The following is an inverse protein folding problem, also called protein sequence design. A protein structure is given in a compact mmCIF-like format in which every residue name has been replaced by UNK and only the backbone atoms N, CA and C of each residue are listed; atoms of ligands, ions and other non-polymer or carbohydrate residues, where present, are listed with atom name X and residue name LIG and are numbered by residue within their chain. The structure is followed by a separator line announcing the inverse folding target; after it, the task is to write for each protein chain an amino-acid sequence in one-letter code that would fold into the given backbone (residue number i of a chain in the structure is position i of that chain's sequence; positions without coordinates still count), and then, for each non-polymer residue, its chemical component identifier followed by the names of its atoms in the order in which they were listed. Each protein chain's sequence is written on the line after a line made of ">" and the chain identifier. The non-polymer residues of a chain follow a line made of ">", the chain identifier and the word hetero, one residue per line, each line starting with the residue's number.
data_IF_218695038355
#
_entry.id   IF_218695038355
#
_cell.length_a   1.000
_cell.length_b   1.000
_cell.length_c   1.000
_cell.angle_alpha   90.00
_cell.angle_beta   90.00
_cell.angle_gamma   90.00
#
_symmetry.space_group_name_H-M   'P 1'
#
loop_
_entity.id
_entity.type
_entity.pdbx_description
1 polymer ?
#
# COMPACT_ATOMS: atom_id res chain seq x y z
N UNK A 1 17.54 12.67 -18.30
CA UNK A 1 17.46 13.86 -18.43
C UNK A 1 16.35 13.91 -16.66
N UNK A 2 17.23 14.53 -15.70
CA UNK A 2 16.51 14.48 -14.51
C UNK A 2 15.83 15.86 -14.50
N UNK A 3 14.46 15.49 -13.89
CA UNK A 3 13.13 16.28 -13.76
C UNK A 3 13.44 17.32 -12.86
N UNK A 4 14.80 18.00 -12.04
CA UNK A 4 15.37 18.41 -11.21
C UNK A 4 15.75 20.05 -12.39
N UNK A 5 15.99 20.63 -12.99
CA UNK A 5 16.32 21.51 -13.67
C UNK A 5 15.69 22.75 -13.80
N UNK A 6 14.19 22.73 -13.24
CA UNK A 6 13.66 23.88 -13.57
C UNK A 6 12.96 24.12 -12.60
N UNK A 7 13.05 24.22 -11.60
CA UNK A 7 13.01 24.35 -9.51
C UNK A 7 13.02 25.92 -9.63
N UNK A 8 14.42 26.65 -10.10
CA UNK A 8 14.93 27.85 -9.81
C UNK A 8 14.64 29.05 -11.13
N UNK A 9 13.16 29.37 -11.29
CA UNK A 9 12.79 30.36 -11.60
C UNK A 9 12.48 31.51 -11.28
N UNK A 10 11.70 31.95 -9.30
CA UNK A 10 11.19 32.53 -8.94
C UNK A 10 11.39 32.79 -7.50
N UNK A 11 11.95 33.66 -7.18
CA UNK A 11 11.57 34.07 -5.67
C UNK A 11 10.67 33.91 -4.63
N UNK A 12 10.64 33.75 -3.91
CA UNK A 12 9.73 33.92 -2.59
C UNK A 12 8.62 35.20 -3.03
N UNK A 13 9.37 35.84 -3.14
CA UNK A 13 8.68 37.36 -2.96
C UNK A 13 7.44 37.36 -4.60
N UNK A 14 8.30 36.52 -5.48
CA UNK A 14 7.36 36.37 -6.72
C UNK A 14 6.43 35.38 -6.75
N UNK A 15 6.62 34.30 -5.91
CA UNK A 15 5.60 33.50 -5.59
C UNK A 15 4.21 34.02 -4.90
N UNK A 16 4.91 34.97 -4.27
CA UNK A 16 3.80 35.32 -3.09
C UNK A 16 2.98 36.52 -3.51
N UNK A 17 3.53 37.03 -5.03
CA UNK A 17 3.00 37.96 -5.94
C UNK A 17 2.02 37.45 -7.01
N UNK A 18 0.44 36.99 -6.19
CA UNK A 18 -0.74 35.98 -7.21
C UNK A 18 -1.49 37.16 -7.93
N UNK A 19 -0.96 36.41 -8.97
CA UNK A 19 -2.75 37.09 -10.04
C UNK A 19 -4.04 36.80 -9.52
N UNK A 20 -4.77 37.75 -10.61
CA UNK A 20 -6.40 37.06 -9.80
C UNK A 20 -7.03 35.71 -10.06
N UNK A 21 -6.49 34.87 -11.11
CA UNK A 21 -6.56 33.78 -11.32
C UNK A 21 -6.03 32.66 -10.47
N UNK A 22 -4.80 33.31 -10.02
CA UNK A 22 -4.00 32.62 -8.95
C UNK A 22 -4.87 32.79 -7.31
N UNK A 23 -5.89 34.40 -7.29
CA UNK A 23 -6.26 34.20 -5.56
C UNK A 23 -7.32 33.36 -6.36
N UNK A 24 -8.22 33.09 -7.04
CA UNK A 24 -9.48 32.31 -7.52
C UNK A 24 -8.82 30.74 -7.23
N UNK A 25 -8.26 30.26 -7.42
CA UNK A 25 -7.20 29.00 -7.37
C UNK A 25 -7.72 28.34 -5.82
N UNK A 26 -7.12 29.31 -4.77
CA UNK A 26 -7.28 29.20 -4.00
C UNK A 26 -9.16 28.90 -3.24
N UNK A 27 -9.83 29.74 -2.97
CA UNK A 27 -11.34 30.07 -3.40
C UNK A 27 -11.98 28.65 -4.04
N UNK A 28 -11.40 28.34 -5.38
CA UNK A 28 -12.28 27.05 -5.64
C UNK A 28 -11.62 26.22 -5.12
N UNK A 29 -10.30 25.77 -4.22
CA UNK A 29 -10.03 25.01 -2.99
C UNK A 29 -11.00 24.86 -2.24
N UNK A 30 -11.26 26.31 -2.02
CA UNK A 30 -11.71 26.30 -0.47
C UNK A 30 -13.57 25.84 -0.78
N UNK A 31 -13.92 25.74 -1.63
CA UNK A 31 -15.02 25.68 -1.87
C UNK A 31 -15.40 24.64 -2.70
N UNK A 32 -14.47 23.53 -2.43
CA UNK A 32 -14.43 22.27 -3.07
C UNK A 32 -14.74 22.32 -4.63
N UNK A 33 -15.05 23.59 -5.62
CA UNK A 33 -15.58 23.93 -6.86
C UNK A 33 -14.30 23.24 -7.64
N UNK A 34 -14.58 21.66 -8.23
CA UNK A 34 -13.62 21.40 -8.73
C UNK A 34 -14.02 22.02 -10.56
N UNK A 35 -14.84 22.31 -10.72
CA UNK A 35 -15.35 22.69 -12.40
C UNK A 35 -14.41 23.88 -12.36
N UNK A 36 -14.43 24.92 -11.47
CA UNK A 36 -13.70 26.02 -11.62
C UNK A 36 -12.37 25.96 -11.11
N UNK A 37 -11.84 24.92 -10.54
CA UNK A 37 -10.28 24.28 -9.66
C UNK A 37 -9.75 23.91 -11.90
N UNK A 38 -10.39 23.52 -12.22
CA UNK A 38 -10.38 22.93 -13.67
C UNK A 38 -9.54 23.88 -14.30
N UNK A 39 -10.52 24.62 -14.71
CA UNK A 39 -10.71 25.78 -15.56
C UNK A 39 -9.52 26.68 -15.39
N UNK A 40 -8.72 26.90 -14.18
CA UNK A 40 -7.90 27.65 -13.73
C UNK A 40 -6.56 27.12 -13.68
N UNK A 41 -6.56 25.80 -13.74
CA UNK A 41 -4.97 24.74 -13.54
C UNK A 41 -3.86 25.40 -14.94
N UNK A 42 -4.49 25.58 -15.93
CA UNK A 42 -3.52 26.28 -17.21
C UNK A 42 -3.02 27.42 -17.05
N UNK A 43 -3.58 28.09 -16.15
CA UNK A 43 -3.16 29.55 -15.49
C UNK A 43 -2.35 30.67 -14.97
N UNK A 44 -2.15 29.54 -13.87
CA UNK A 44 -1.34 29.62 -12.52
C UNK A 44 0.11 28.99 -12.65
N UNK A 45 0.56 29.73 -11.79
CA UNK A 45 1.80 29.00 -11.18
C UNK A 45 1.38 27.89 -10.52
N UNK A 46 2.29 26.19 -10.65
CA UNK A 46 1.46 25.33 -9.22
C UNK A 46 2.23 25.21 -8.02
N UNK A 47 3.06 26.29 -7.97
CA UNK A 47 3.81 26.72 -6.70
C UNK A 47 3.19 28.27 -5.94
N UNK A 48 2.64 28.99 -6.72
CA UNK A 48 2.14 30.06 -6.61
C UNK A 48 1.70 30.19 -4.91
N UNK A 49 2.17 31.13 -4.12
CA UNK A 49 1.64 31.60 -2.77
C UNK A 49 1.01 32.17 -2.13
N UNK A 50 0.05 32.04 -1.32
CA UNK A 50 -0.54 32.81 -0.72
C UNK A 50 0.65 33.74 1.01
N UNK A 51 -0.18 34.21 1.59
CA UNK A 51 1.00 35.23 2.54
C UNK A 51 1.29 34.26 3.41
N UNK A 52 1.23 33.55 4.12
CA UNK A 52 1.47 32.13 4.93
C UNK A 52 1.94 31.16 4.45
N UNK A 53 2.75 31.12 3.29
CA UNK A 53 3.38 30.37 2.83
C UNK A 53 2.75 28.79 2.25
N UNK A 54 1.67 28.98 2.32
CA UNK A 54 0.81 28.02 1.76
C UNK A 54 0.03 28.07 0.11
N UNK A 55 0.64 26.57 -0.20
CA UNK A 55 0.92 26.65 -2.25
C UNK A 55 -1.11 26.12 -2.14
N UNK A 56 -1.24 26.41 -3.32
CA UNK A 56 -3.00 25.65 -3.46
C UNK A 56 -2.60 24.07 -3.68
N UNK A 57 -1.28 23.40 -3.79
CA UNK A 57 -0.99 21.91 -3.15
C UNK A 57 -1.37 21.68 -1.46
N UNK A 58 -0.63 22.46 -0.87
CA UNK A 58 -0.69 22.46 0.42
C UNK A 58 -2.06 22.32 1.03
N UNK A 59 -3.26 23.76 0.61
CA UNK A 59 -4.91 23.26 0.69
C UNK A 59 -5.36 22.68 0.27
N UNK A 60 -4.87 21.74 -1.31
CA UNK A 60 -5.86 20.82 -1.43
C UNK A 60 -5.59 19.51 -0.46
N UNK A 61 -4.34 19.70 -0.19
CA UNK A 61 -3.90 18.37 1.22
C UNK A 61 -4.77 18.67 2.24
N UNK A 62 -4.83 19.71 2.76
CA UNK A 62 -5.35 19.62 4.18
C UNK A 62 -6.93 20.13 3.88
N UNK A 63 -7.21 19.84 3.26
CA UNK A 63 -9.07 20.01 2.83
C UNK A 63 -8.91 18.07 2.39
N UNK A 64 -8.37 17.52 1.79
CA UNK A 64 -8.47 16.03 2.08
C UNK A 64 -9.02 15.92 0.67
N UNK A 65 -8.83 16.97 -0.76
CA UNK A 65 -9.42 17.03 -1.90
C UNK A 65 -8.55 15.73 -2.80
N UNK A 66 -9.10 14.43 -3.12
CA UNK A 66 -7.74 13.32 -3.52
C UNK A 66 -7.56 13.94 -5.24
N UNK A 67 -8.75 14.05 -5.99
CA UNK A 67 -8.93 14.54 -7.07
C UNK A 67 -7.66 16.09 -7.87
N UNK A 68 -8.28 17.07 -6.82
CA UNK A 68 -7.48 18.42 -6.84
C UNK A 68 -6.11 18.49 -6.73
N UNK A 69 -5.52 17.24 -5.20
CA UNK A 69 -3.96 17.08 -5.53
C UNK A 69 -3.58 16.62 -6.52
N UNK A 70 -3.92 15.28 -7.14
CA UNK A 70 -3.69 14.51 -7.90
C UNK A 70 -2.92 16.01 -9.78
N UNK A 71 -4.48 16.92 -9.88
CA UNK A 71 -4.09 17.25 -11.07
C UNK A 71 -2.99 19.05 -10.62
N UNK A 72 -3.26 19.01 -9.05
CA UNK A 72 -1.89 19.86 -9.11
C UNK A 72 -0.48 18.83 -9.86
N UNK A 73 -0.34 17.99 -8.66
CA UNK A 73 1.33 17.11 -8.67
C UNK A 73 1.25 16.76 -10.26
N UNK A 74 0.14 16.90 -11.41
CA UNK A 74 0.08 16.27 -12.75
C UNK A 74 0.52 17.50 -13.29
N UNK A 75 0.75 19.25 -13.18
CA UNK A 75 1.00 20.38 -13.60
C UNK A 75 2.06 21.01 -13.08
N UNK A 76 2.94 19.83 -12.29
CA UNK A 76 4.00 20.02 -11.74
C UNK A 76 4.36 20.94 -10.27
N UNK A 77 3.23 20.70 -9.64
CA UNK A 77 3.42 21.39 -8.10
C UNK A 77 4.38 20.61 -7.56
N UNK A 78 4.96 20.75 -6.83
CA UNK A 78 5.98 20.53 -5.90
C UNK A 78 5.71 20.07 -4.65
N UNK A 79 6.33 18.59 -5.09
CA UNK A 79 5.17 17.60 -3.28
C UNK A 79 6.29 17.78 -2.17
N UNK A 80 7.11 18.42 -2.05
CA UNK A 80 8.26 18.69 -1.20
C UNK A 80 8.32 20.24 -1.11
N UNK A 81 7.22 20.92 -0.91
CA UNK A 81 7.33 22.69 -1.21
C UNK A 81 7.51 22.80 0.50
N UNK A 82 8.37 23.72 0.71
CA UNK A 82 8.84 24.13 2.37
C UNK A 82 8.51 25.60 2.71
N UNK A 83 7.79 26.44 1.86
CA UNK A 83 7.89 27.97 2.12
C UNK A 83 6.63 28.10 2.84
N UNK A 84 5.99 27.05 3.63
CA UNK A 84 5.11 27.71 5.11
C UNK A 84 5.56 28.21 5.85
N UNK A 85 5.90 29.23 6.81
CA UNK A 85 6.16 29.57 7.59
C UNK A 85 6.68 29.41 9.06
N UNK A 86 5.93 27.78 9.03
CA UNK A 86 6.30 26.91 10.11
C UNK A 86 7.03 25.73 9.64
N UNK A 87 7.41 25.78 8.28
CA UNK A 87 8.11 24.41 7.37
C UNK A 87 7.44 23.29 7.27
N UNK A 88 6.17 23.20 7.14
CA UNK A 88 5.66 22.52 7.10
C UNK A 88 5.04 22.15 5.86
N UNK A 89 5.41 20.82 5.23
CA UNK A 89 5.73 20.39 3.75
C UNK A 89 4.21 19.72 3.35
N UNK A 90 3.41 19.66 2.19
CA UNK A 90 2.69 19.14 2.04
C UNK A 90 1.69 17.59 2.32
N UNK A 91 2.94 16.53 2.55
CA UNK A 91 2.93 15.38 3.33
C UNK A 91 2.42 15.81 5.03
N UNK A 92 3.11 16.56 5.42
CA UNK A 92 2.56 16.96 7.09
C UNK A 92 0.69 17.55 6.97
N UNK A 93 0.39 18.38 5.82
CA UNK A 93 -0.91 18.37 6.23
C UNK A 93 -1.91 17.48 5.85
N UNK A 94 -1.29 16.84 4.90
CA UNK A 94 -2.34 15.58 4.96
C UNK A 94 -2.27 14.58 5.80
N UNK A 95 -0.82 14.14 6.41
CA UNK A 95 -1.15 13.45 7.58
C UNK A 95 -2.27 14.26 8.66
N UNK A 96 -2.31 15.09 8.67
CA UNK A 96 -2.32 15.86 10.22
C UNK A 96 -4.22 15.99 9.84
N UNK A 97 -4.56 15.85 8.20
CA UNK A 97 -6.15 15.75 8.01
C UNK A 97 -6.22 14.26 7.66
N UNK A 98 -5.76 13.29 8.28
CA UNK A 98 -6.15 12.17 7.99
C UNK A 98 -6.25 11.41 6.90
N UNK A 99 -5.51 11.62 5.50
CA UNK A 99 -5.89 11.68 4.31
C UNK A 99 -4.60 10.61 3.71
N UNK A 100 -4.57 9.33 4.13
CA UNK A 100 -3.70 7.90 3.23
C UNK A 100 -3.58 8.28 2.04
N UNK A 101 -4.06 8.59 1.38
CA UNK A 101 -4.12 8.34 -0.24
C UNK A 101 -3.57 9.54 -0.74
N UNK A 102 -3.52 10.71 -0.41
CA UNK A 102 -3.04 11.71 -0.18
C UNK A 102 -1.62 11.42 0.18
N UNK A 103 -1.50 10.95 1.51
CA UNK A 103 0.14 10.97 1.66
C UNK A 103 0.57 9.88 0.55
N UNK A 104 0.05 9.01 0.40
CA UNK A 104 0.53 7.94 -1.13
C UNK A 104 0.96 9.16 -2.26
N UNK A 105 -0.08 9.66 -2.89
CA UNK A 105 0.04 10.21 -4.31
C UNK A 105 1.16 11.59 -4.20
N UNK A 106 1.40 11.88 -2.63
CA UNK A 106 2.47 13.13 -2.31
C UNK A 106 3.73 11.79 -2.29
N UNK A 107 3.91 11.00 -1.99
CA UNK A 107 4.91 10.16 -1.56
C UNK A 107 5.04 9.63 -3.07
N UNK A 108 4.35 9.31 -3.74
CA UNK A 108 4.96 8.30 -5.19
C UNK A 108 5.10 9.82 -6.14
N UNK A 109 5.03 10.85 -5.69
CA UNK A 109 5.43 12.47 -6.48
C UNK A 109 7.21 12.97 -5.89
N UNK A 110 7.52 11.95 -5.01
CA UNK A 110 8.91 12.22 -4.56
C UNK A 110 8.72 12.51 -3.41
N UNK A 111 7.97 13.03 -2.54
CA UNK A 111 7.98 13.93 -0.91
C UNK A 111 8.53 13.42 -0.04
N UNK A 112 9.45 13.56 0.64
CA UNK A 112 10.12 13.25 1.81
C UNK A 112 9.77 12.66 3.38
N UNK A 113 9.47 11.37 3.43
CA UNK A 113 8.98 11.39 4.69
C UNK A 113 10.53 11.74 5.79
N UNK A 114 11.21 12.26 5.78
CA UNK A 114 12.37 12.59 7.19
C UNK A 114 12.34 14.31 7.01
N UNK A 115 11.27 14.79 6.11
CA UNK A 115 11.10 16.82 6.68
C UNK A 115 10.87 16.48 7.54
N UNK A 116 11.50 17.35 8.55
CA UNK A 116 11.12 17.84 9.61
C UNK A 116 10.70 19.67 9.54
N UNK A 117 9.11 19.63 10.44
CA UNK A 117 8.97 21.29 10.61
C UNK A 117 9.62 22.34 12.00
N UNK A 118 9.02 23.25 12.07
CA UNK A 118 9.85 24.04 12.63
C UNK A 118 10.15 23.19 14.37
N UNK A 119 9.19 22.76 14.82
CA UNK A 119 9.31 21.70 15.80
C UNK A 119 10.02 20.61 16.01
N UNK A 120 10.70 19.84 14.98
CA UNK A 120 11.37 18.95 14.71
C UNK A 120 10.79 17.75 14.29
N UNK A 121 9.80 17.24 13.79
CA UNK A 121 8.60 17.17 13.93
C UNK A 121 8.32 16.50 12.21
N UNK A 122 8.23 15.39 11.63
CA UNK A 122 8.34 14.72 10.75
C UNK A 122 6.35 14.44 10.17
N UNK A 123 6.08 13.88 8.97
CA UNK A 123 4.72 13.63 8.53
C UNK A 123 4.12 12.90 9.29
N UNK A 124 5.20 11.98 9.38
CA UNK A 124 4.75 10.35 10.41
C UNK A 124 4.46 10.89 11.76
N UNK A 125 5.28 11.41 12.26
CA UNK A 125 5.26 11.79 13.69
C UNK A 125 3.81 12.83 13.95
N UNK A 126 3.81 13.80 12.73
CA UNK A 126 2.72 14.24 13.07
C UNK A 126 1.22 13.50 13.05
N UNK A 127 1.23 12.91 12.21
CA UNK A 127 -0.04 11.91 12.05
C UNK A 127 -0.39 11.06 13.29
N UNK A 128 0.80 10.79 13.67
CA UNK A 128 0.53 9.41 14.86
C UNK A 128 0.23 10.32 16.40
N UNK A 129 0.98 11.78 16.42
CA UNK A 129 0.48 12.97 17.23
C UNK A 129 -1.23 13.30 17.34
N UNK A 130 -1.83 13.26 16.14
CA UNK A 130 -3.16 13.50 15.63
C UNK A 130 -4.14 11.98 16.02
N UNK A 131 -3.34 10.83 15.99
CA UNK A 131 -3.75 9.41 16.18
C UNK A 131 -4.57 8.59 14.92
N UNK A 132 -3.97 9.31 13.56
CA UNK A 132 -4.38 9.23 12.24
C UNK A 132 -3.03 8.27 11.47
N UNK A 133 -3.47 6.49 12.08
CA UNK A 133 -3.02 5.69 12.31
C UNK A 133 -2.63 5.13 10.91
N UNK A 134 -3.56 4.65 9.62
CA UNK A 134 -3.44 4.55 8.57
C UNK A 134 -2.59 5.64 8.00
N UNK A 135 -2.06 6.80 8.02
CA UNK A 135 -1.60 7.45 7.48
C UNK A 135 0.06 7.32 8.19
N UNK A 136 0.17 7.59 9.30
CA UNK A 136 1.44 6.55 9.44
C UNK A 136 2.12 5.34 9.05
N UNK A 137 1.33 4.43 9.13
CA UNK A 137 1.07 3.25 8.49
C UNK A 137 1.92 3.17 6.66
N UNK A 138 1.40 4.55 6.15
CA UNK A 138 1.60 5.00 5.10
C UNK A 138 3.17 5.23 4.43
N UNK A 139 2.96 6.26 5.38
CA UNK A 139 4.55 7.20 5.74
C UNK A 139 5.33 6.10 5.64
N UNK A 140 5.01 5.29 6.88
CA UNK A 140 6.40 4.45 7.03
C UNK A 140 6.46 3.30 6.23
N UNK A 141 5.78 3.14 5.47
CA UNK A 141 5.82 1.68 4.49
C UNK A 141 6.42 1.93 3.04
N UNK A 142 6.55 3.35 3.11
CA UNK A 142 7.39 3.95 1.68
C UNK A 142 8.61 3.12 1.56
N UNK A 143 8.50 2.65 0.38
CA UNK A 143 9.59 2.71 -0.09
C UNK A 143 9.90 3.75 -2.13
N UNK A 144 10.75 4.51 -2.20
CA UNK A 144 11.02 5.47 -2.93
C UNK A 144 11.24 4.76 -4.34
N UNK A 145 10.81 5.05 -5.59
CA UNK A 145 10.92 4.66 -6.73
C UNK A 145 12.33 4.87 -7.08
N UNK A 146 12.74 5.45 -6.86
CA UNK A 146 14.68 5.68 -6.95
C UNK A 146 15.29 4.68 -6.21
N UNK A 147 14.72 4.32 -4.49
CA UNK A 147 15.78 2.82 -4.60
C UNK A 147 14.90 1.43 -5.11
N UNK A 148 14.10 1.22 -5.71
CA UNK A 148 13.86 0.14 -6.51
C UNK A 148 15.05 0.30 -7.70
N UNK A 149 15.15 1.53 -8.73
CA UNK A 149 15.66 1.99 -9.76
C UNK A 149 17.47 1.65 -9.03
N UNK A 150 17.35 2.12 -8.34
CA UNK A 150 19.00 1.92 -7.63
C UNK A 150 19.09 0.51 -7.79
N UNK A 151 18.74 -0.21 -7.35
CA UNK A 151 18.80 -1.79 -7.25
C UNK A 151 18.97 -2.46 -8.76
N UNK A 152 17.61 -2.17 -9.73
CA UNK A 152 17.77 -2.92 -10.99
C UNK A 152 18.66 -1.91 -11.93
N UNK A 153 19.30 -0.93 -11.78
CA UNK A 153 19.94 -0.36 -12.23
C UNK A 153 21.47 0.53 -11.55
N UNK A 154 22.47 0.11 -11.29
CA UNK A 154 23.16 0.29 -9.74
C UNK A 154 24.03 1.53 -10.69
N UNK A 155 24.66 1.45 -11.82
CA UNK A 155 25.27 2.80 -12.59
C UNK A 155 24.35 3.51 -13.65
N UNK A 156 22.95 3.77 -13.12
CA UNK A 156 21.94 4.39 -14.41
C UNK A 156 22.27 3.94 -15.42
N UNK A 157 21.81 4.37 -16.65
CA UNK A 157 22.26 4.37 -17.98
C UNK A 157 23.13 3.70 -18.29
N UNK A 158 24.03 3.61 -17.42
CA UNK A 158 25.24 2.58 -17.76
C UNK A 158 25.25 1.29 -17.35
N UNK A 159 24.04 0.71 -16.49
CA UNK A 159 24.36 -0.35 -16.11
C UNK A 159 24.39 -1.93 -17.11
N UNK A 160 24.64 -2.35 -16.91
CA UNK A 160 24.83 -3.75 -17.89
C UNK A 160 23.88 -4.19 -18.52
N UNK A 161 22.46 -3.88 -17.63
CA UNK A 161 21.34 -4.56 -18.34
C UNK A 161 20.62 -2.95 -17.75
N UNK A 162 19.49 -2.62 -19.10
CA UNK A 162 18.58 -1.65 -18.58
C UNK A 162 17.12 -2.27 -19.00
N UNK A 163 16.43 -2.46 -17.53
CA UNK A 163 14.91 -2.77 -17.44
C UNK A 163 13.88 -1.81 -17.92
N UNK A 164 13.37 -2.75 -18.41
CA UNK A 164 11.69 -1.45 -18.77
C UNK A 164 10.86 -0.37 -17.59
N UNK A 165 11.13 0.99 -17.56
CA UNK A 165 10.22 1.57 -16.44
C UNK A 165 9.11 1.15 -16.03
N UNK A 166 8.13 0.21 -16.83
CA UNK A 166 6.74 -0.63 -16.37
C UNK A 166 7.64 -1.49 -14.87
N UNK A 167 8.85 -2.38 -15.66
CA UNK A 167 9.03 -3.30 -14.20
C UNK A 167 9.76 -2.71 -12.98
N UNK A 168 10.16 -1.37 -13.19
CA UNK A 168 10.28 -0.41 -12.12
C UNK A 168 9.50 0.16 -10.98
N UNK A 169 8.21 0.59 -12.10
CA UNK A 169 7.09 0.98 -11.56
C UNK A 169 5.88 -0.37 -11.14
N UNK A 170 6.24 -1.41 -11.22
CA UNK A 170 5.28 -2.58 -10.90
C UNK A 170 5.88 -2.73 -9.80
N UNK A 171 7.37 -3.29 -9.42
CA UNK A 171 7.83 -3.51 -8.43
C UNK A 171 7.52 -1.91 -7.43
N UNK A 172 8.00 -0.86 -7.51
CA UNK A 172 8.01 -0.04 -6.93
C UNK A 172 6.31 -0.36 -6.31
N UNK A 173 5.37 -0.29 -7.12
CA UNK A 173 3.61 -0.70 -6.77
C UNK A 173 3.47 -1.84 -5.57
N UNK A 174 4.50 -2.72 -6.02
CA UNK A 174 4.43 -3.77 -4.77
C UNK A 174 4.79 -3.82 -3.50
N UNK A 175 5.79 -2.78 -3.59
CA UNK A 175 6.58 -2.68 -2.07
C UNK A 175 6.42 -1.43 -1.48
N UNK A 176 5.95 -0.16 -1.94
CA UNK A 176 6.20 0.96 -1.33
C UNK A 176 4.62 1.39 -0.45
N UNK A 177 3.78 0.38 -1.03
CA UNK A 177 1.77 0.92 -0.08
C UNK A 177 2.31 -0.37 1.76
N UNK A 178 1.37 -0.07 2.42
CA UNK A 178 1.36 -0.82 4.01
C UNK A 178 0.48 -1.97 3.39
N UNK A 179 0.21 -2.29 1.93
CA UNK A 179 -0.54 -3.36 2.33
C UNK A 179 0.38 -4.43 1.54
N UNK A 180 -0.07 -5.67 2.61
CA UNK A 180 1.04 -6.96 2.12
C UNK A 180 0.59 -8.15 2.58
N UNK A 181 -0.79 -8.11 2.27
CA UNK A 181 -1.98 -9.11 2.53
C UNK A 181 -1.83 -9.96 1.05
N UNK A 182 -1.85 -11.81 1.03
CA UNK A 182 -0.80 -12.13 0.37
C UNK A 182 -1.90 -12.12 -1.24
N UNK A 183 -3.21 -12.14 -1.26
CA UNK A 183 -4.64 -12.28 -2.09
C UNK A 183 -4.52 -11.00 -2.90
N UNK A 184 -4.31 -9.98 -2.11
CA UNK A 184 -4.01 -8.38 -2.15
C UNK A 184 -2.61 -8.57 -3.84
N UNK A 185 -1.51 -8.83 -2.96
CA UNK A 185 0.11 -8.94 -3.86
C UNK A 185 -0.59 -10.14 -5.06
N UNK A 186 -1.18 -10.76 -4.91
CA UNK A 186 -1.62 -11.98 -6.28
C UNK A 186 -2.55 -11.25 -6.93
N UNK A 187 -3.47 -9.97 -6.85
CA UNK A 187 -4.15 -9.46 -7.60
C UNK A 187 -3.66 -8.30 -8.20
N UNK A 188 -2.69 -7.42 -7.70
CA UNK A 188 -1.71 -6.92 -7.86
C UNK A 188 -0.12 -7.43 -9.20
N UNK A 189 0.13 -8.75 -8.97
CA UNK A 189 0.49 -9.12 -9.84
C UNK A 189 0.37 -9.58 -11.02
N UNK A 190 -1.55 -9.64 -10.96
CA UNK A 190 -2.66 -10.52 -12.10
C UNK A 190 -2.92 -9.44 -13.15
N UNK A 191 -3.21 -8.19 -12.30
CA UNK A 191 -3.22 -6.53 -12.89
C UNK A 191 -2.15 -6.33 -13.81
N UNK A 192 -0.89 -6.84 -13.86
CA UNK A 192 0.63 -6.14 -14.40
C UNK A 192 1.23 -7.82 -14.84
N UNK A 193 1.31 -7.79 -16.40
CA UNK A 193 1.60 -8.95 -16.70
C UNK A 193 3.36 -8.53 -16.48
N UNK A 194 4.10 -7.72 -16.56
CA UNK A 194 5.28 -7.51 -16.90
C UNK A 194 6.10 -8.38 -16.28
N UNK A 195 5.75 -8.96 -15.09
CA UNK A 195 6.84 -9.99 -13.63
C UNK A 195 6.73 -11.19 -14.84
N UNK A 196 5.77 -11.90 -15.47
CA UNK A 196 5.93 -13.36 -16.08
C UNK A 196 7.29 -12.80 -17.22
N UNK A 197 7.86 -11.95 -17.44
CA UNK A 197 8.92 -12.31 -18.08
C UNK A 197 10.17 -11.54 -17.36
N UNK A 198 9.91 -11.37 -15.78
CA UNK A 198 11.20 -10.73 -15.44
C UNK A 198 10.93 -11.43 -13.56
N UNK A 199 10.30 -12.31 -13.91
CA UNK A 199 9.62 -12.87 -12.64
C UNK A 199 11.24 -13.20 -11.62
N UNK A 200 12.54 -13.98 -12.23
CA UNK A 200 13.29 -13.59 -11.68
C UNK A 200 14.19 -12.72 -10.58
N UNK A 201 14.30 -11.34 -11.38
CA UNK A 201 14.52 -10.22 -11.50
C UNK A 201 13.77 -9.67 -10.40
N UNK A 202 12.52 -9.42 -10.55
CA UNK A 202 11.42 -9.02 -9.55
C UNK A 202 11.70 -9.68 -8.24
N UNK A 203 11.68 -11.25 -7.85
CA UNK A 203 11.78 -11.39 -6.94
C UNK A 203 13.27 -11.46 -6.26
N UNK A 204 14.16 -10.98 -7.11
CA UNK A 204 15.74 -10.76 -6.65
C UNK A 204 16.02 -9.29 -6.21
N UNK A 205 15.18 -8.41 -6.64
CA UNK A 205 15.26 -7.29 -6.62
C UNK A 205 14.37 -6.67 -5.11
N UNK A 206 13.12 -7.64 -5.05
CA UNK A 206 12.38 -7.11 -3.51
C UNK A 206 13.07 -8.12 -2.39
N UNK A 207 13.63 -9.35 -3.31
CA UNK A 207 14.49 -9.50 -1.77
C UNK A 207 16.33 -8.84 -1.45
N UNK A 208 16.62 -7.89 -2.30
CA UNK A 208 17.21 -6.21 -2.21
C UNK A 208 16.96 -5.97 -0.94
N UNK A 209 15.50 -5.13 -1.59
CA UNK A 209 14.94 -4.01 -0.58
C UNK A 209 14.54 -4.35 0.73
N UNK A 210 14.27 -6.15 0.77
CA UNK A 210 14.43 -6.56 1.74
C UNK A 210 15.59 -6.73 2.97
N UNK A 211 16.65 -6.74 2.38
CA UNK A 211 18.03 -6.76 3.02
C UNK A 211 18.14 -5.72 3.44
N UNK A 212 18.28 -4.90 2.72
CA UNK A 212 18.15 -3.05 2.45
C UNK A 212 18.05 -3.22 4.32
N UNK A 213 16.61 -3.25 4.43
CA UNK A 213 16.20 -2.71 5.73
C UNK A 213 16.66 -3.68 6.97
N UNK A 214 17.74 -4.76 7.23
CA UNK A 214 18.27 -4.99 8.00
C UNK A 214 19.77 -4.87 8.15
N UNK A 215 20.11 -4.01 7.26
CA UNK A 215 21.70 -3.53 6.84
C UNK A 215 21.88 -2.21 7.18
N UNK A 216 21.32 -1.56 7.89
CA UNK A 216 21.10 -0.47 8.36
C UNK A 216 21.87 -0.17 9.61
N UNK A 217 21.98 0.67 10.48
CA UNK A 217 22.73 1.36 11.74
C UNK A 217 21.63 1.11 12.59
N UNK A 218 20.21 1.43 12.30
CA UNK A 218 18.91 1.10 12.75
C UNK A 218 17.87 0.47 11.76
N UNK A 219 17.88 -0.83 11.97
CA UNK A 219 17.28 -2.12 11.39
C UNK A 219 15.96 -1.55 11.48
N UNK A 220 15.33 -1.48 10.24
CA UNK A 220 13.79 -1.44 10.01
C UNK A 220 12.73 -2.47 10.31
N UNK A 221 12.74 -3.08 11.21
CA UNK A 221 12.04 -4.57 11.39
C UNK A 221 11.07 -4.61 10.67
N UNK A 222 9.90 -3.69 11.07
CA UNK A 222 8.87 -3.48 10.47
C UNK A 222 8.52 -3.90 8.84
N UNK A 223 9.44 -3.15 8.69
CA UNK A 223 9.68 -3.26 7.01
C UNK A 223 9.95 -4.25 6.75
N UNK A 224 11.08 -4.96 7.03
CA UNK A 224 11.88 -6.20 6.90
C UNK A 224 10.44 -7.38 6.88
N UNK A 225 10.11 -7.63 7.85
CA UNK A 225 9.06 -8.30 7.91
C UNK A 225 7.73 -8.06 6.89
N UNK A 226 7.59 -7.30 7.18
CA UNK A 226 6.14 -6.39 5.90
C UNK A 226 6.93 -6.80 4.61
N UNK A 227 8.01 -6.73 4.24
CA UNK A 227 9.21 -6.80 2.25
C UNK A 227 8.84 -8.41 2.29
N UNK A 228 9.36 -8.95 3.85
CA UNK A 228 9.19 -10.62 3.73
C UNK A 228 8.20 -11.37 3.56
N UNK A 229 7.27 -11.28 3.64
CA UNK A 229 5.77 -11.28 3.48
C UNK A 229 5.23 -11.11 1.93
N UNK A 230 5.98 -9.98 1.52
CA UNK A 230 6.02 -9.46 -0.01
C UNK A 230 6.20 -10.78 -0.64
N UNK A 231 7.76 -10.81 -0.13
CA UNK A 231 8.65 -11.87 -1.01
C UNK A 231 8.41 -12.85 -1.07
N UNK A 232 7.91 -13.48 -0.18
CA UNK A 232 7.30 -15.05 0.48
C UNK A 232 6.27 -15.08 -0.76
N UNK A 233 5.06 -14.43 -0.77
CA UNK A 233 4.12 -14.51 -1.30
C UNK A 233 4.46 -14.36 -3.07
N UNK A 234 5.35 -13.83 -3.21
CA UNK A 234 6.07 -14.26 -4.56
C UNK A 234 7.03 -15.44 -5.07
N UNK A 235 7.48 -15.49 -4.07
CA UNK A 235 8.55 -17.14 -4.49
C UNK A 235 7.04 -18.17 -4.48
N UNK A 236 6.36 -18.03 -3.19
CA UNK A 236 5.11 -19.25 -3.56
C UNK A 236 4.22 -19.05 -4.32
N UNK A 237 3.80 -18.55 -4.84
CA UNK A 237 2.61 -17.71 -6.29
C UNK A 237 3.72 -18.54 -7.38
N UNK A 238 4.24 -18.33 -7.64
CA UNK A 238 5.55 -18.42 -8.71
C UNK A 238 5.67 -19.21 -8.80
N UNK A 239 6.58 -20.46 -8.02
CA UNK A 239 6.23 -21.90 -7.68
C UNK A 239 5.30 -22.30 -8.24
N UNK A 240 3.98 -22.34 -7.20
CA UNK A 240 2.46 -22.69 -7.75
C UNK A 240 2.84 -22.62 -9.10
N UNK A 241 2.21 -21.42 -9.67
CA UNK A 241 2.43 -20.71 -11.43
C UNK A 241 2.99 -22.33 -12.64
N UNK A 242 4.54 -22.11 -12.18
CA UNK A 242 5.23 -23.27 -12.75
C UNK A 242 5.46 -24.56 -12.03
N UNK A 243 4.76 -25.23 -11.46
CA UNK A 243 4.22 -26.52 -11.57
C UNK A 243 3.33 -27.07 -11.80
N UNK A 244 1.95 -26.07 -12.11
CA UNK A 244 0.40 -26.26 -12.82
C UNK A 244 1.05 -25.78 -14.22
N UNK A 245 1.80 -24.94 -14.68
CA UNK A 245 1.90 -24.80 -16.20
C UNK A 245 2.93 -26.21 -16.74
N UNK A 246 3.69 -26.79 -16.06
CA UNK A 246 4.58 -27.89 -16.20
C UNK A 246 3.20 -28.99 -16.77
N UNK A 247 2.47 -29.11 -15.46
CA UNK A 247 1.76 -30.34 -15.69
C UNK A 247 0.51 -29.59 -16.49
N UNK A 248 0.28 -29.12 -17.39
CA UNK A 248 -0.66 -28.38 -18.18
C UNK A 248 0.10 -28.72 -19.51
N UNK A 249 1.52 -28.55 -19.44
CA UNK A 249 2.15 -28.40 -20.96
C UNK A 249 2.42 -30.03 -20.58
N UNK A 250 2.45 -31.10 -19.81
CA UNK A 250 2.54 -32.25 -20.54
C UNK A 250 1.03 -33.22 -20.69
N UNK A 251 0.38 -32.17 -20.71
CA UNK A 251 -1.09 -32.89 -21.19
C UNK A 251 -1.51 -32.65 -22.68
N UNK A 252 -1.09 -31.29 -23.68
CA UNK A 252 -0.85 -31.05 -24.56
C UNK A 252 0.34 -30.74 -24.91
N UNK A 253 -0.13 -31.38 -26.67
CA UNK A 253 1.06 -31.98 -27.65
C UNK A 253 1.33 -30.50 -28.49
N UNK A 254 0.38 -29.83 -28.09
CA UNK A 254 0.75 -28.31 -29.48
C UNK A 254 1.27 -27.30 -27.97
N UNK A 255 1.98 -26.79 -28.98
CA UNK A 255 2.77 -24.72 -28.21
C UNK A 255 1.98 -24.18 -29.01
N UNK A 256 1.74 -23.67 -27.05
CA UNK A 256 0.70 -22.23 -26.98
C UNK A 256 1.26 -21.07 -27.50
N UNK A 257 0.36 -20.06 -27.87
CA UNK A 257 0.99 -18.77 -28.28
C UNK A 257 0.77 -17.76 -26.77
N UNK A 258 1.71 -16.92 -27.26
CA UNK A 258 2.45 -16.28 -26.43
C UNK A 258 1.51 -15.86 -25.44
N UNK A 259 0.34 -14.99 -25.96
CA UNK A 259 -0.78 -14.51 -24.76
C UNK A 259 -1.65 -15.39 -24.54
N UNK A 260 -2.08 -16.94 -25.09
CA UNK A 260 -2.50 -17.95 -24.37
C UNK A 260 -1.78 -18.31 -22.93
N UNK A 261 -0.34 -18.06 -22.82
CA UNK A 261 0.45 -18.40 -22.20
C UNK A 261 0.73 -17.66 -20.72
N UNK A 262 0.29 -16.36 -21.39
CA UNK A 262 -0.02 -15.13 -20.21
C UNK A 262 -1.44 -15.31 -19.40
N UNK A 263 -2.49 -15.51 -20.39
CA UNK A 263 -3.24 -15.84 -19.32
C UNK A 263 -3.68 -17.19 -18.98
N UNK A 264 -2.80 -17.94 -18.92
CA UNK A 264 -2.76 -19.22 -18.34
C UNK A 264 -1.75 -19.08 -16.63
N UNK A 265 -0.85 -18.35 -17.11
CA UNK A 265 -0.25 -17.98 -15.58
C UNK A 265 -0.99 -16.91 -14.78
N UNK A 266 -1.41 -16.15 -15.58
CA UNK A 266 -2.69 -15.13 -14.87
C UNK A 266 -3.58 -16.42 -14.16
N UNK A 267 -4.44 -16.53 -14.26
CA UNK A 267 -5.35 -18.04 -14.15
C UNK A 267 -4.45 -18.57 -13.22
N UNK A 268 -3.64 -19.19 -12.80
CA UNK A 268 -2.88 -20.11 -11.73
C UNK A 268 -2.67 -19.42 -10.80
N UNK A 269 -2.12 -18.26 -10.95
CA UNK A 269 -1.77 -16.84 -9.70
C UNK A 269 -3.10 -16.98 -9.21
N UNK A 270 -4.08 -16.62 -9.65
CA UNK A 270 -5.77 -16.25 -9.17
C UNK A 270 -6.18 -17.50 -8.62
N UNK A 271 -5.92 -18.96 -9.17
CA UNK A 271 -6.16 -20.27 -8.57
C UNK A 271 -5.10 -20.53 -7.00
N UNK A 272 -4.38 -19.61 -7.36
CA UNK A 272 -3.23 -19.83 -6.12
C UNK A 272 -4.09 -19.07 -5.10
N UNK A 273 -3.95 -17.78 -5.24
CA UNK A 273 -5.35 -16.89 -4.52
C UNK A 273 -6.65 -17.65 -4.10
N UNK A 274 -7.67 -18.30 -4.87
CA UNK A 274 -8.23 -19.22 -4.27
C UNK A 274 -8.05 -20.39 -2.88
N UNK A 275 -6.81 -20.82 -3.11
CA UNK A 275 -6.57 -21.76 -2.45
C UNK A 275 -6.14 -20.99 -0.89
N UNK A 276 -5.97 -20.21 -0.79
CA UNK A 276 -5.43 -19.36 0.00
C UNK A 276 -7.12 -19.03 1.22
N UNK A 277 -7.97 -19.02 0.53
CA UNK A 277 -9.18 -18.41 0.34
C UNK A 277 -10.37 -19.75 1.39
N UNK A 278 -9.97 -20.22 -0.02
CA UNK A 278 -10.32 -21.83 0.46
C UNK A 278 -10.87 -22.26 2.35
N UNK A 279 -11.84 -22.38 2.49
CA UNK A 279 -12.72 -22.00 4.08
C UNK A 279 -12.52 -23.28 4.04
N UNK A 280 -12.95 -23.99 4.99
CA UNK A 280 -12.79 -25.41 5.88
C UNK A 280 -14.30 -25.66 6.77
N UNK A 281 -14.76 -26.06 6.72
CA UNK A 281 -15.82 -25.99 7.67
C UNK A 281 -15.76 -25.61 9.42
N UNK A 282 -14.50 -26.56 9.55
CA UNK A 282 -14.25 -27.20 10.79
C UNK A 282 -13.57 -25.94 11.51
N UNK A 283 -13.10 -24.75 10.78
CA UNK A 283 -12.00 -23.93 11.54
C UNK A 283 -12.99 -22.59 11.37
N UNK A 284 -12.73 -22.00 12.32
CA UNK A 284 -13.11 -20.08 12.81
C UNK A 284 -11.97 -19.23 11.92
N UNK A 285 -11.47 -19.36 11.31
CA UNK A 285 -10.43 -18.62 10.23
C UNK A 285 -10.24 -19.26 9.19
N UNK A 286 -10.06 -18.94 8.02
CA UNK A 286 -9.49 -19.13 6.85
C UNK A 286 -8.10 -20.16 6.99
N UNK A 287 -8.37 -21.70 6.92
CA UNK A 287 -7.50 -22.75 7.28
C UNK A 287 -6.43 -22.46 6.48
N UNK A 288 -6.40 -22.26 5.44
CA UNK A 288 -4.51 -22.18 4.11
C UNK A 288 -4.67 -20.73 4.30
N UNK A 289 -5.05 -19.68 4.74
CA UNK A 289 -4.50 -18.19 5.15
C UNK A 289 -3.78 -18.32 5.91
N UNK A 290 -4.21 -18.83 7.23
CA UNK A 290 -3.39 -19.17 8.68
C UNK A 290 -2.10 -19.60 8.46
N UNK A 291 -1.80 -21.27 7.76
CA UNK A 291 -0.79 -21.77 7.50
C UNK A 291 -0.14 -21.54 6.62
N UNK A 292 -0.46 -20.38 5.60
CA UNK A 292 0.45 -19.82 5.09
C UNK A 292 1.36 -18.79 5.86
N UNK A 293 0.47 -17.53 6.43
CA UNK A 293 1.67 -16.72 6.66
C UNK A 293 2.29 -17.17 8.63
N UNK A 294 1.63 -18.69 8.93
CA UNK A 294 2.56 -19.00 9.46
C UNK A 294 3.78 -19.14 9.49
N UNK A 295 3.57 -19.94 8.19
CA UNK A 295 5.10 -20.86 7.41
C UNK A 295 5.97 -19.77 6.91
N UNK A 296 5.06 -17.98 6.74
CA UNK A 296 5.97 -17.31 6.47
C UNK A 296 6.72 -16.37 7.30
N UNK A 297 6.22 -16.41 8.39
CA UNK A 297 6.50 -15.92 9.61
C UNK A 297 7.76 -16.81 10.34
N UNK A 298 7.41 -18.39 10.24
CA UNK A 298 8.42 -19.56 11.05
C UNK A 298 10.15 -19.48 9.50
N UNK A 299 9.58 -19.28 8.34
CA UNK A 299 10.51 -18.96 7.17
C UNK A 299 11.41 -17.53 7.35
N UNK A 300 10.99 -16.98 7.77
CA UNK A 300 12.00 -15.32 8.23
C UNK A 300 13.37 -15.65 8.77
N UNK A 301 14.05 -14.95 7.87
CA UNK A 301 16.07 -15.23 8.16
C UNK A 301 16.10 -14.84 9.14
N UNK A 302 15.63 -13.82 10.06
CA UNK A 302 16.34 -13.07 11.03
C UNK A 302 15.84 -13.73 12.20
N UNK A 303 16.09 -14.49 13.10
CA UNK A 303 15.62 -14.97 14.23
C UNK A 303 15.81 -14.32 15.52
N UNK A 304 16.87 -13.08 15.36
CA UNK A 304 17.11 -12.64 16.42
C UNK A 304 16.56 -10.96 16.50
N UNK A 305 15.38 -10.79 14.98
CA UNK A 305 14.21 -9.86 15.12
C UNK A 305 13.71 -9.51 16.46
N UNK A 306 13.57 -8.88 17.20
CA UNK A 306 12.82 -8.89 18.39
C UNK A 306 11.30 -8.73 18.35
N UNK A 307 11.30 -7.91 16.77
CA UNK A 307 9.90 -8.13 16.73
C UNK A 307 9.08 -9.83 16.32
N UNK A 308 10.19 -9.97 15.12
CA UNK A 308 10.33 -11.89 15.19
C UNK A 308 9.78 -12.66 16.03
N UNK A 309 10.19 -12.47 17.38
CA UNK A 309 10.76 -13.43 17.97
C UNK A 309 9.31 -13.25 19.20
N UNK A 310 8.72 -11.74 19.21
CA UNK A 310 6.96 -11.70 19.48
C UNK A 310 6.13 -11.95 18.82
N UNK A 311 6.01 -12.22 17.50
CA UNK A 311 5.47 -12.95 16.43
C UNK A 311 5.24 -14.09 16.73
N UNK A 312 6.48 -14.69 16.57
CA UNK A 312 6.54 -16.49 16.77
C UNK A 312 6.09 -16.93 17.89
N UNK A 313 6.32 -16.16 19.18
CA UNK A 313 5.47 -16.13 20.52
C UNK A 313 3.65 -16.16 20.40
N UNK A 314 3.46 -15.08 20.00
CA UNK A 314 1.94 -14.99 19.77
C UNK A 314 1.20 -15.60 19.21
N UNK A 315 2.18 -16.45 17.92
CA UNK A 315 1.66 -17.53 16.61
C UNK A 315 1.18 -18.73 17.63
N UNK A 316 2.33 -18.87 18.86
CA UNK A 316 2.20 -20.68 19.50
C UNK A 316 1.02 -20.69 20.33
N UNK A 317 1.06 -19.23 21.28
CA UNK A 317 -0.50 -18.79 22.06
C UNK A 317 -1.76 -19.10 21.34
N UNK A 318 -1.52 -18.50 20.70
CA UNK A 318 -3.19 -19.18 19.28
C UNK A 318 -3.35 -20.24 18.91
N UNK A 319 -3.99 -21.22 19.42
CA UNK A 319 -4.43 -22.24 18.61
C UNK A 319 -4.74 -22.30 17.23
N UNK A 320 -3.95 -23.21 16.16
CA UNK A 320 -4.35 -23.10 15.03
C UNK A 320 -5.86 -23.38 14.72
N UNK A 321 -6.41 -22.19 13.37
CA UNK A 321 -7.87 -22.50 13.32
C UNK A 321 -8.61 -21.63 14.03
N UNK A 322 -8.35 -21.10 15.29
CA UNK A 322 -9.23 -20.20 16.43
C UNK A 322 -8.48 -18.57 15.85
N UNK A 323 -9.30 -17.79 16.41
CA UNK A 323 -9.36 -16.36 16.33
C UNK A 323 -8.52 -16.00 17.25
N UNK A 324 -7.57 -14.69 17.27
CA UNK A 324 -7.62 -14.13 16.29
C UNK A 324 -6.85 -14.71 15.15
N UNK A 325 -7.35 -14.42 13.78
CA UNK A 325 -6.96 -15.07 12.90
C UNK A 325 -5.13 -14.62 12.48
N UNK A 326 -3.90 -15.14 12.17
CA UNK A 326 -2.54 -15.37 12.02
C UNK A 326 -2.52 -13.77 11.44
N UNK A 327 -2.68 -13.27 10.44
CA UNK A 327 -2.70 -12.21 10.08
C UNK A 327 -3.11 -10.97 10.38
N UNK A 328 -4.31 -10.99 11.36
CA UNK A 328 -4.51 -10.28 12.07
C UNK A 328 -3.87 -9.79 13.38
N UNK A 329 -2.50 -10.59 14.03
CA UNK A 329 -1.68 -11.12 14.63
C UNK A 329 -0.89 -10.00 13.96
N UNK A 330 -0.55 -10.33 12.70
CA UNK A 330 0.70 -9.45 11.97
C UNK A 330 0.31 -8.01 11.71
N UNK A 331 -1.15 -7.61 11.48
CA UNK A 331 -1.39 -6.59 11.24
C UNK A 331 -1.09 -5.86 12.56
N UNK A 332 -1.52 -5.83 13.81
CA UNK A 332 -1.77 -5.31 15.14
C UNK A 332 0.32 -4.81 15.00
N UNK A 333 0.70 -5.73 15.21
CA UNK A 333 2.15 -6.00 15.26
C UNK A 333 3.03 -5.00 13.98
N UNK A 334 2.68 -4.85 12.69
CA UNK A 334 3.11 -4.26 11.71
C UNK A 334 2.45 -2.94 11.51
N UNK A 335 0.80 -2.68 12.02
CA UNK A 335 -0.01 -1.63 11.54
C UNK A 335 -0.32 -0.85 13.24
N UNK A 336 -0.09 -1.42 14.17
CA UNK A 336 -0.74 -1.19 15.19
C UNK A 336 -1.94 -1.51 15.66
N UNK A 337 -2.42 -1.45 16.91
CA UNK A 337 -3.25 -1.88 17.86
C UNK A 337 -4.62 -1.30 17.50
N UNK A 338 -4.53 0.41 17.99
CA UNK A 338 -5.27 0.76 17.32
C UNK A 338 -5.83 1.08 15.83
N UNK A 339 -5.21 1.05 14.94
CA UNK A 339 -5.67 0.98 13.65
C UNK A 339 -6.25 -0.04 12.66
N UNK A 340 -6.18 -1.61 13.35
CA UNK A 340 -6.74 -2.73 13.37
C UNK A 340 -7.69 -2.85 14.03
N UNK A 341 -8.21 -2.27 15.06
CA UNK A 341 -9.41 -2.26 15.65
C UNK A 341 -9.86 -1.09 15.44
N UNK A 342 -10.27 0.55 14.69
CA UNK A 342 -10.52 1.23 13.87
C UNK A 342 -10.86 0.46 12.20
N UNK A 343 -10.35 -0.21 11.57
CA UNK A 343 -10.38 -0.03 10.31
C UNK A 343 -11.27 -1.32 9.71
N UNK A 344 -11.77 -1.44 8.98
CA UNK A 344 -12.80 -2.27 8.06
C UNK A 344 -11.97 -2.98 7.17
N UNK A 345 -11.68 -3.98 7.57
CA UNK A 345 -10.40 -4.62 6.52
C UNK A 345 -11.33 -5.44 5.75
N UNK A 346 -11.47 -5.39 4.22
CA UNK A 346 -11.93 -6.17 3.59
C UNK A 346 -11.34 -7.49 3.84
N UNK A 347 -12.30 -8.71 3.43
CA UNK A 347 -12.31 -9.98 3.78
C UNK A 347 -11.17 -11.05 2.75
N UNK A 348 -11.46 -10.12 1.81
CA UNK A 348 -10.65 -10.94 0.47
C UNK A 348 -9.01 -10.27 0.45
N UNK A 349 -8.93 -9.01 0.56
CA UNK A 349 -7.40 -8.29 0.15
C UNK A 349 -7.08 -7.81 0.84
N UNK A 350 -7.80 -7.83 2.34
CA UNK A 350 -7.42 -7.09 3.49
C UNK A 350 -7.48 -5.59 3.59
N UNK A 351 -7.86 -4.44 2.46
CA UNK A 351 -7.98 -3.12 1.89
C UNK A 351 -8.41 -2.48 3.55
N UNK A 352 -8.09 -1.60 4.53
CA UNK A 352 -8.98 -1.00 5.42
C UNK A 352 -9.65 -0.10 5.69
N UNK A 353 -10.25 0.15 4.36
CA UNK A 353 -11.52 1.28 4.04
C UNK A 353 -12.60 0.34 3.07
N UNK A 354 -12.69 -0.73 3.75
CA UNK A 354 -14.11 -1.45 3.03
C UNK A 354 -14.97 -0.12 3.52
N UNK A 355 -16.06 0.09 2.44
CA UNK A 355 -17.16 0.70 2.94
C UNK A 355 -18.80 -0.45 2.54
N UNK A 356 -18.56 -1.81 1.78
CA UNK A 356 -19.68 -2.60 1.49
C UNK A 356 -19.25 -4.07 2.12
N UNK A 357 -20.37 -4.53 2.57
CA UNK A 357 -20.71 -5.44 3.26
C UNK A 357 -21.82 -6.22 3.03
N UNK A 358 -21.60 -7.76 3.62
CA UNK A 358 -22.52 -8.82 3.37
C UNK A 358 -23.63 -8.34 4.60
N UNK A 359 -25.20 -8.28 4.07
CA UNK A 359 -25.96 -7.97 4.42
C UNK A 359 -26.62 -8.95 5.29
N UNK A 360 -25.89 -10.15 5.48
CA UNK A 360 -26.12 -11.01 6.57
C UNK A 360 -25.24 -11.28 7.95
N UNK A 361 -23.91 -12.07 7.58
CA UNK A 361 -23.02 -12.01 8.26
C UNK A 361 -22.08 -10.43 8.87
N UNK A 362 -22.63 -9.20 8.29
CA UNK A 362 -21.98 -7.90 8.01
C UNK A 362 -20.45 -8.02 7.85
N UNK A 363 -19.67 -9.07 6.78
CA UNK A 363 -18.30 -9.16 6.88
C UNK A 363 -17.98 -7.81 5.57
N UNK A 364 -17.15 -6.72 5.85
CA UNK A 364 -16.67 -6.38 4.75
C UNK A 364 -16.00 -6.61 3.56
N UNK A 365 -16.41 -5.56 2.38
CA UNK A 365 -15.58 -6.00 1.16
C UNK A 365 -15.34 -4.44 0.64
N UNK A 366 -13.67 -4.26 0.23
CA UNK A 366 -13.47 -3.56 -0.49
C UNK A 366 -14.10 -2.53 -1.89
N UNK A 367 -14.28 -3.94 -2.50
CA UNK A 367 -15.21 -3.45 -4.01
C UNK A 367 -16.38 -5.09 -4.24
N UNK A 368 -16.94 -4.77 -5.10
CA UNK A 368 -18.00 -5.55 -5.75
C UNK A 368 -16.73 -7.21 -6.37
N UNK A 369 -15.97 -6.80 -6.44
CA UNK A 369 -15.44 -7.69 -7.32
C UNK A 369 -14.45 -8.43 -6.51
N UNK A 370 -13.79 -7.98 -5.37
CA UNK A 370 -13.46 -8.75 -4.18
C UNK A 370 -14.67 -9.59 -3.57
N UNK A 371 -15.57 -9.05 -3.39
CA UNK A 371 -17.24 -9.94 -3.15
C UNK A 371 -16.98 -11.20 -3.59
N UNK A 372 -17.47 -10.91 -5.06
CA UNK A 372 -17.68 -12.19 -6.17
C UNK A 372 -16.40 -13.42 -6.08
N UNK A 373 -14.99 -12.72 -5.84
CA UNK A 373 -14.01 -13.41 -5.71
C UNK A 373 -14.07 -14.55 -4.86
N UNK A 374 -14.41 -13.87 -3.26
CA UNK A 374 -14.77 -14.48 -2.60
C UNK A 374 -15.88 -15.20 -2.40
N UNK A 375 -17.28 -14.94 -3.03
CA UNK A 375 -18.16 -15.90 -2.40
C UNK A 375 -18.20 -16.92 -2.82
N UNK A 376 -17.56 -17.98 -3.38
CA UNK A 376 -18.12 -19.32 -3.09
C UNK A 376 -17.51 -19.52 -2.26
N UNK A 377 -16.41 -19.03 -1.33
CA UNK A 377 -16.25 -19.45 0.04
C UNK A 377 -16.96 -19.07 1.55
N UNK A 378 -17.33 -17.91 1.27
CA UNK A 378 -18.25 -16.80 1.98
C UNK A 378 -19.77 -17.58 2.09
N UNK A 379 -20.15 -17.73 0.78
CA UNK A 379 -21.49 -18.34 1.41
C UNK A 379 -21.79 -19.91 2.06
N UNK A 380 -20.61 -20.43 2.36
CA UNK A 380 -20.27 -22.21 2.54
C UNK A 380 -20.45 -21.40 4.46
N UNK A 381 -19.87 -20.07 4.65
CA UNK A 381 -19.70 -20.18 6.07
C UNK A 381 -20.56 -19.36 6.49
N UNK A 382 -21.88 -18.15 6.00
CA UNK A 382 -21.84 -17.12 5.93
C UNK A 382 -23.13 -16.84 7.51
N UNK A 383 -23.69 -18.52 7.28
CA UNK A 383 -24.35 -18.34 8.49
C UNK A 383 -23.64 -18.71 9.71
N UNK A 384 -22.66 -19.30 10.21
CA UNK A 384 -21.80 -19.75 10.88
C UNK A 384 -21.34 -18.23 11.62
N UNK A 385 -20.61 -17.67 10.46
CA UNK A 385 -20.19 -16.14 10.66
C UNK A 385 -21.81 -15.02 11.57
N UNK A 386 -22.28 -15.33 11.03
CA UNK A 386 -23.62 -14.51 11.50
C UNK A 386 -23.86 -15.05 13.17
N UNK A 387 -24.16 -16.13 12.99
CA UNK A 387 -24.78 -17.07 14.44
C UNK A 387 -23.44 -16.51 15.29
N UNK A 388 -22.19 -16.66 14.94
CA UNK A 388 -21.13 -16.52 15.70
C UNK A 388 -20.81 -14.88 16.34
N UNK A 389 -21.73 -13.66 15.45
CA UNK A 389 -21.64 -12.33 15.74
C UNK A 389 -22.73 -12.17 16.74
N UNK A 390 -23.86 -12.75 16.80
CA UNK A 390 -24.95 -12.96 17.12
C UNK A 390 -24.69 -13.35 18.79
N UNK A 391 -23.71 -14.33 19.23
CA UNK A 391 -23.28 -14.67 20.09
C UNK A 391 -22.25 -13.99 21.09
N UNK A 392 -21.23 -12.95 20.26
CA UNK A 392 -20.42 -12.24 20.63
C UNK A 392 -21.34 -10.88 21.46
N UNK A 393 -22.24 -10.25 20.36
CA UNK A 393 -23.30 -9.59 21.26
C UNK A 393 -24.03 -9.50 22.10
N UNK A 394 -24.59 -10.75 22.26
CA UNK A 394 -24.75 -11.59 23.75
C UNK A 394 -23.74 -11.47 24.68
N UNK A 395 -23.09 -11.54 24.66
CA UNK A 395 -21.33 -11.77 25.68
C UNK A 395 -21.33 -10.61 26.03
N UNK A 396 -20.71 -9.91 24.81
CA UNK A 396 -20.70 -8.11 25.27
C UNK A 396 -21.82 -7.51 25.84
N UNK A 397 -23.10 -7.88 25.98
CA UNK A 397 -23.92 -6.76 26.38
C UNK A 397 -24.41 -7.63 27.45
N UNK A 398 -23.91 -8.89 27.98
CA UNK A 398 -24.63 -9.65 29.66
C UNK A 398 -22.80 -8.87 30.45
N UNK A 399 -22.01 -8.64 29.70
CA UNK A 399 -20.47 -7.82 30.56
C UNK A 399 -20.64 -6.76 31.21
N UNK A 400 -21.76 -6.04 30.61
CA UNK A 400 -21.71 -4.53 31.16
C UNK A 400 -23.31 -4.25 31.91
#
# INVERSE_FOLDING_TARGET
>A
MSLNENIQKFSVKELKNLTSDEEQIFKAIEQENIQEFTNLLEKIRPNCLEKNGMSPLVQACFKGNEEMVKMLLEIGADADIRYHDQGYTPLMFAALAGKPKICQLLLDSGASTHVENSIGKTAGEMAAFVGQYECVSVINAHIGVEDVNKILHPQGEKSEKIYPNELVDFIHRLTRTHLFHPVRLIFDVVGDGIIWENREKTVWTVDRLFEKQLRTKEPNEVMSVKLWIVLYTLREMLQFVDKHIKAENSKKEEKKSENEGEDLKKKFALDFAKTLLNDQPEYLVRHNEELFIRRAIVSFPYKQSMLWQSLNQSFKTVEFGSPPPAFIILCNALLGHRFVQTSKFCRTCSIPSAKKRCPKCKIYYCSIECQRFDWPFHKKCCEKLEKRREQEKEEEINQI
#
